data_IF_168123637724
#
_entry.id   IF_168123637724
#
_cell.length_a   1.000
_cell.length_b   1.000
_cell.length_c   1.000
_cell.angle_alpha   90.00
_cell.angle_beta   90.00
_cell.angle_gamma   90.00
#
_symmetry.space_group_name_H-M   'P 1'
#
loop_
_entity.id
_entity.type
_entity.pdbx_description
1 polymer ?
#
# COMPACT_ATOMS: atom_id res chain seq x y z
N UNK A 1 7.00 -15.16 -0.29
CA UNK A 1 6.95 -14.06 0.70
C UNK A 1 6.23 -14.05 1.78
N UNK A 2 7.16 -14.16 2.91
CA UNK A 2 6.67 -14.49 4.40
C UNK A 2 5.49 -12.94 4.89
N UNK A 3 4.57 -13.33 5.37
CA UNK A 3 4.03 -12.25 6.07
C UNK A 3 4.60 -11.40 6.88
N UNK A 4 4.88 -10.24 6.65
CA UNK A 4 5.52 -9.44 8.26
C UNK A 4 4.98 -8.58 8.45
N UNK A 5 4.41 -7.60 9.84
CA UNK A 5 3.99 -6.31 10.69
C UNK A 5 5.05 -6.17 11.23
N UNK A 6 4.97 -4.59 11.01
CA UNK A 6 5.61 -3.46 11.67
C UNK A 6 4.88 -2.74 12.52
N UNK A 7 5.37 -2.35 13.52
CA UNK A 7 4.91 -1.55 14.40
C UNK A 7 5.73 -0.20 15.46
N UNK A 8 6.19 0.92 14.06
CA UNK A 8 7.21 1.74 14.78
C UNK A 8 6.60 3.00 14.64
N UNK A 9 5.51 3.44 14.11
CA UNK A 9 5.19 4.90 14.58
C UNK A 9 4.61 4.60 16.09
N UNK A 10 5.17 6.45 17.22
CA UNK A 10 4.60 6.52 17.66
C UNK A 10 2.94 7.08 17.26
N UNK A 11 2.08 6.97 17.71
CA UNK A 11 0.74 7.25 17.76
C UNK A 11 0.18 7.93 19.17
N UNK A 12 0.83 8.23 20.13
CA UNK A 12 0.28 9.06 21.44
C UNK A 12 -0.39 10.92 21.00
N UNK A 13 0.45 11.36 19.88
CA UNK A 13 -0.20 12.43 19.89
C UNK A 13 -1.58 12.23 18.53
N UNK A 14 -1.78 11.21 18.16
CA UNK A 14 -3.11 10.92 17.24
C UNK A 14 -4.39 10.88 17.96
N UNK A 15 -5.71 11.33 17.13
CA UNK A 15 -7.09 11.07 17.88
C UNK A 15 -6.69 9.68 18.08
N UNK A 16 -7.88 9.28 18.94
CA UNK A 16 -8.13 7.76 19.16
C UNK A 16 -8.90 7.17 18.17
N UNK A 17 -9.00 6.09 18.05
CA UNK A 17 -9.51 5.91 16.36
C UNK A 17 -9.15 4.12 16.09
N UNK A 18 -9.41 3.60 15.06
CA UNK A 18 -9.23 1.94 14.44
C UNK A 18 -7.57 1.82 14.35
N UNK A 19 -6.98 2.84 14.11
CA UNK A 19 -5.41 2.66 13.21
C UNK A 19 -4.57 2.46 14.96
N UNK A 20 -5.40 2.81 16.12
CA UNK A 20 -4.55 2.14 17.54
C UNK A 20 -4.14 1.17 17.78
N UNK A 21 -5.22 0.06 16.79
CA UNK A 21 -4.84 -1.24 17.13
C UNK A 21 -4.16 -2.01 15.55
N UNK A 22 -4.17 -1.28 14.51
CA UNK A 22 -3.46 -1.44 13.14
C UNK A 22 -1.80 -1.30 13.22
N UNK A 23 -1.46 -2.20 12.79
CA UNK A 23 -0.19 -2.35 12.37
C UNK A 23 0.65 -0.78 11.33
N UNK A 24 1.77 -0.61 11.18
CA UNK A 24 2.48 1.05 10.48
C UNK A 24 2.94 0.64 8.81
N UNK A 25 3.06 -1.03 9.06
CA UNK A 25 3.36 -1.55 7.94
C UNK A 25 3.47 -3.02 7.48
N UNK A 26 2.69 -3.55 6.79
CA UNK A 26 2.04 -5.03 6.40
C UNK A 26 2.98 -5.48 5.13
N UNK A 27 3.41 -6.48 4.76
CA UNK A 27 3.86 -7.39 3.91
C UNK A 27 3.02 -9.06 3.72
N UNK A 28 2.48 -9.01 2.71
CA UNK A 28 1.63 -10.30 2.26
C UNK A 28 1.76 -10.50 0.63
N UNK A 29 2.17 -11.94 0.69
CA UNK A 29 1.42 -12.67 -0.58
C UNK A 29 0.07 -12.46 -0.95
N UNK A 30 -0.49 -12.56 -2.33
CA UNK A 30 -1.23 -12.28 -2.45
C UNK A 30 -1.70 -13.47 -3.22
N UNK A 31 -3.05 -14.31 -1.85
CA UNK A 31 -2.80 -16.02 -2.69
C UNK A 31 -3.58 -16.31 -3.92
N UNK A 32 -4.55 -15.64 -4.55
CA UNK A 32 -4.79 -15.59 -5.59
C UNK A 32 -3.68 -15.97 -6.96
N UNK A 33 -3.04 -14.50 -6.89
CA UNK A 33 -2.65 -14.38 -7.73
C UNK A 33 -0.71 -14.48 -7.89
N UNK A 34 -0.25 -14.91 -6.41
CA UNK A 34 0.99 -15.03 -5.83
C UNK A 34 1.32 -14.00 -5.87
N UNK A 35 1.59 -12.77 -6.48
CA UNK A 35 1.62 -11.47 -6.47
C UNK A 35 2.20 -10.85 -4.95
N UNK A 36 3.63 -10.21 -4.49
CA UNK A 36 3.84 -9.38 -3.66
C UNK A 36 3.35 -7.92 -3.49
N UNK A 37 2.62 -8.25 -1.48
CA UNK A 37 1.35 -6.82 -1.85
C UNK A 37 1.79 -6.04 -0.62
N UNK A 38 2.04 -4.74 -0.30
CA UNK A 38 2.60 -4.03 1.20
C UNK A 38 1.48 -3.15 1.52
N UNK A 39 1.33 -2.68 2.31
CA UNK A 39 0.57 -2.01 3.38
C UNK A 39 1.44 -0.96 4.04
N UNK A 40 1.58 0.52 4.02
CA UNK A 40 2.57 1.54 4.36
C UNK A 40 1.90 1.95 5.03
N UNK A 41 2.08 3.01 5.98
CA UNK A 41 2.02 4.28 6.51
C UNK A 41 2.26 5.44 5.60
N UNK A 42 1.72 6.58 5.24
CA UNK A 42 1.57 7.37 4.58
C UNK A 42 2.42 8.71 5.85
N UNK A 43 2.84 9.84 5.39
CA UNK A 43 3.12 10.73 6.20
C UNK A 43 1.68 11.25 6.89
N UNK A 44 0.41 11.10 6.88
CA UNK A 44 -0.57 12.15 7.23
C UNK A 44 -1.18 10.54 8.43
N UNK A 45 -0.62 9.37 8.29
CA UNK A 45 -1.11 8.05 8.75
C UNK A 45 -2.44 7.48 8.37
N UNK A 46 -2.49 7.80 7.03
CA UNK A 46 -3.76 7.17 6.13
C UNK A 46 -2.77 5.87 5.64
N UNK A 47 -3.09 4.87 4.75
CA UNK A 47 -2.53 3.81 4.22
C UNK A 47 -2.12 3.76 2.91
N UNK A 48 -1.01 3.15 2.28
CA UNK A 48 -1.07 3.17 1.02
C UNK A 48 -0.73 2.04 0.66
N UNK A 49 -1.72 0.97 -0.57
CA UNK A 49 -1.27 -0.25 -0.96
C UNK A 49 -0.38 -0.13 -2.13
N UNK A 50 0.58 -1.10 -2.01
CA UNK A 50 1.24 -1.65 -3.79
C UNK A 50 0.87 -3.07 -3.83
N UNK A 51 1.55 -3.37 -5.11
CA UNK A 51 1.32 -4.87 -5.73
C UNK A 51 3.16 -4.98 -6.75
N UNK A 52 3.98 -5.73 -6.34
CA UNK A 52 4.85 -5.78 -6.73
C UNK A 52 4.67 -6.65 -8.03
N UNK A 53 5.34 -6.36 -8.91
CA UNK A 53 5.49 -6.75 -10.21
C UNK A 53 6.65 -7.10 -10.61
N UNK A 54 7.34 -8.24 -11.07
CA UNK A 54 8.30 -9.30 -11.89
C UNK A 54 9.10 -8.22 -13.36
N UNK A 55 9.71 -8.83 -13.45
CA UNK A 55 10.56 -8.07 -15.15
C UNK A 55 10.17 -8.24 -16.06
N UNK A 56 8.91 -9.94 -16.08
CA UNK A 56 8.37 -10.17 -16.74
C UNK A 56 7.07 -9.67 -17.30
N UNK A 57 6.68 -8.99 -16.35
CA UNK A 57 5.48 -8.23 -16.52
C UNK A 57 5.32 -7.33 -17.50
N UNK A 58 4.29 -7.12 -18.04
CA UNK A 58 3.93 -5.71 -18.83
C UNK A 58 4.13 -4.48 -18.57
N UNK A 59 3.90 -4.16 -17.51
CA UNK A 59 3.67 -3.05 -16.73
C UNK A 59 4.93 -2.98 -15.68
N UNK A 60 5.97 -4.04 -15.90
CA UNK A 60 7.56 -3.93 -15.11
C UNK A 60 8.48 -2.40 -15.78
N UNK A 61 8.39 -1.42 -14.75
CA UNK A 61 9.20 -0.04 -15.29
C UNK A 61 8.01 0.71 -16.24
N UNK A 62 6.73 0.59 -16.05
CA UNK A 62 5.44 1.37 -16.55
C UNK A 62 5.42 2.82 -15.21
N UNK A 63 5.23 3.66 -15.93
CA UNK A 63 4.89 5.09 -14.81
C UNK A 63 3.55 4.41 -14.78
N UNK A 64 3.12 4.98 -13.55
CA UNK A 64 1.81 4.55 -13.04
C UNK A 64 0.70 4.80 -13.81
N UNK A 65 0.50 6.18 -14.34
CA UNK A 65 -0.01 6.60 -15.91
C UNK A 65 -0.49 5.90 -16.98
N UNK A 66 0.57 5.02 -17.24
CA UNK A 66 0.53 3.92 -18.05
C UNK A 66 0.20 3.07 -18.03
N UNK A 67 -0.41 2.78 -16.78
CA UNK A 67 -1.15 1.28 -16.43
C UNK A 67 -2.48 1.41 -16.43
N UNK A 68 -3.15 0.00 -17.31
CA UNK A 68 -4.94 -0.01 -17.22
C UNK A 68 -5.38 -0.44 -16.24
N UNK A 69 -5.15 -0.01 -15.10
CA UNK A 69 -5.97 -0.17 -13.69
C UNK A 69 -7.22 0.37 -13.28
N UNK A 70 -8.11 -0.12 -12.08
CA UNK A 70 -8.71 0.52 -11.56
C UNK A 70 -8.37 0.12 -10.15
N UNK A 71 -7.99 0.87 -9.28
CA UNK A 71 -8.34 0.60 -7.88
C UNK A 71 -8.59 1.98 -7.38
N UNK A 72 -8.77 2.17 -5.71
CA UNK A 72 -8.77 3.35 -5.07
C UNK A 72 -8.06 4.88 -5.47
N UNK A 73 -8.91 5.54 -6.71
CA UNK A 73 -8.47 6.44 -6.99
C UNK A 73 -7.63 6.47 -8.35
N UNK A 74 -7.52 5.55 -8.56
CA UNK A 74 -6.23 4.96 -9.29
C UNK A 74 -4.80 4.94 -8.86
N UNK A 75 -3.96 4.60 -9.33
CA UNK A 75 -2.54 4.53 -9.04
C UNK A 75 -2.05 5.82 -8.83
N UNK A 76 -0.99 6.07 -7.67
CA UNK A 76 -0.11 7.13 -7.44
C UNK A 76 1.48 6.76 -7.23
N UNK A 77 1.78 5.58 -7.45
CA UNK A 77 3.08 5.00 -7.62
C UNK A 77 3.49 4.03 -8.60
N UNK A 78 4.80 4.22 -9.10
CA UNK A 78 5.45 3.52 -9.42
C UNK A 78 7.02 3.52 -9.53
N UNK A 79 7.43 2.57 -8.43
CA UNK A 79 8.80 2.43 -8.92
C UNK A 79 9.54 1.15 -8.31
N UNK A 80 10.88 1.04 -8.51
CA UNK A 80 11.63 0.15 -7.89
C UNK A 80 11.04 -0.02 -6.24
N UNK A 81 11.74 -1.14 -5.02
CA UNK A 81 12.16 -0.83 -3.93
C UNK A 81 12.90 0.31 -3.27
N UNK A 82 12.43 1.00 -2.66
CA UNK A 82 13.04 2.05 -1.81
C UNK A 82 14.12 1.44 -0.70
N UNK A 83 15.22 0.99 -0.89
CA UNK A 83 16.33 0.53 -0.67
C UNK A 83 17.13 1.60 0.44
N UNK A 84 17.06 3.07 0.08
CA UNK A 84 17.54 4.49 1.18
C UNK A 84 16.90 4.23 2.24
N UNK A 85 15.49 4.01 2.64
CA UNK A 85 14.15 4.34 3.37
C UNK A 85 14.24 2.27 4.09
N UNK A 86 14.15 3.06 5.57
CA UNK A 86 14.40 1.77 7.00
C UNK A 86 13.22 0.46 6.57
N UNK A 87 13.59 -0.56 6.68
CA UNK A 87 12.64 -1.38 6.48
C UNK A 87 10.88 -1.70 6.56
N UNK A 88 10.80 -0.77 7.77
CA UNK A 88 9.36 -0.64 8.50
C UNK A 88 8.93 0.52 8.12
N UNK A 89 9.10 1.39 7.26
CA UNK A 89 8.73 2.24 6.28
C UNK A 89 8.95 2.50 5.29
N UNK A 90 10.04 2.15 4.34
CA UNK A 90 9.73 2.14 2.94
C UNK A 90 9.09 1.35 2.22
N UNK A 91 8.77 1.62 0.65
CA UNK A 91 7.70 0.71 -0.16
C UNK A 91 9.08 -0.67 -0.80
N UNK A 92 9.44 -1.33 0.24
CA UNK A 92 9.92 -2.63 -0.29
C UNK A 92 9.84 -3.97 0.68
N UNK A 93 9.39 -4.98 0.30
CA UNK A 93 9.39 -6.04 0.59
C UNK A 93 10.53 -6.34 1.02
N UNK A 94 11.00 -7.44 2.30
CA UNK A 94 12.00 -8.31 2.82
C UNK A 94 11.78 -9.87 1.99
N UNK A 95 13.09 -9.47 0.97
CA UNK A 95 12.03 -11.34 0.30
C UNK A 95 13.28 -12.23 1.00
N UNK A 96 12.29 -13.60 0.76
CA UNK A 96 13.06 -14.81 1.02
C UNK A 96 13.98 -14.97 0.29
N UNK A 97 14.76 -16.20 0.59
CA UNK A 97 16.24 -16.31 -0.08
C UNK A 97 16.15 -16.79 -1.69
N UNK A 98 14.48 -17.40 -1.69
CA UNK A 98 14.09 -17.79 -3.13
C UNK A 98 13.36 -16.41 -4.19
N UNK A 99 13.52 -15.81 -3.37
CA UNK A 99 12.59 -14.27 -4.20
C UNK A 99 13.54 -13.21 -4.70
N UNK A 100 13.39 -12.83 -5.90
CA UNK A 100 13.49 -11.78 -6.87
C UNK A 100 13.66 -10.44 -5.71
N UNK A 101 14.96 -9.76 -5.36
CA UNK A 101 14.80 -8.51 -5.22
C UNK A 101 14.38 -6.97 -6.21
N UNK A 102 14.48 -7.80 -7.49
CA UNK A 102 13.97 -6.54 -8.51
C UNK A 102 12.12 -6.49 -8.76
N UNK A 103 11.62 -6.31 -8.11
CA UNK A 103 10.78 -6.07 -8.34
C UNK A 103 10.12 -4.51 -8.36
N UNK A 104 9.25 -4.28 -9.58
CA UNK A 104 8.36 -3.14 -9.29
C UNK A 104 7.19 -2.64 -8.59
N UNK A 105 7.10 -1.68 -8.37
CA UNK A 105 5.97 -1.63 -7.36
C UNK A 105 5.05 -0.67 -8.18
N UNK A 106 3.61 -1.29 -8.26
CA UNK A 106 2.37 -0.36 -8.18
C UNK A 106 2.06 0.22 -7.19
N UNK A 107 1.91 0.94 -6.55
CA UNK A 107 0.66 1.76 -5.86
C UNK A 107 -0.01 3.11 -5.78
N UNK A 108 -1.12 2.92 -4.68
CA UNK A 108 -2.24 3.58 -4.22
C UNK A 108 -1.92 4.22 -2.83
N UNK A 109 -2.51 5.83 -2.46
CA UNK A 109 -3.10 6.28 -1.10
C UNK A 109 -4.13 5.79 -1.09
N UNK A 110 -4.48 5.94 0.54
CA UNK A 110 -5.55 6.82 1.23
C UNK A 110 -5.60 7.96 1.70
N UNK A 111 -5.13 8.71 0.54
CA UNK A 111 -5.17 10.59 0.92
C UNK A 111 -5.81 11.51 0.22
N UNK A 112 -6.94 10.52 -0.21
CA UNK A 112 -7.91 11.75 -1.55
C UNK A 112 -9.06 11.88 -1.26
N UNK A 113 -9.70 12.64 -1.36
CA UNK A 113 -11.22 13.59 -1.16
C UNK A 113 -12.12 12.56 -0.83
N UNK A 114 -12.76 12.79 0.51
CA UNK A 114 -13.17 11.52 1.27
C UNK A 114 -12.99 11.06 2.48
N UNK A 115 -10.97 10.50 2.11
CA UNK A 115 -10.19 9.67 3.12
C UNK A 115 -10.16 10.33 3.98
N UNK A 116 -10.58 9.68 5.56
CA UNK A 116 -9.41 10.42 6.41
C UNK A 116 -7.87 9.99 6.72
N UNK A 117 -7.53 11.04 6.96
CA UNK A 117 -5.76 10.64 7.32
C UNK A 117 -5.48 11.07 9.21
N UNK A 118 -5.62 10.14 9.71
CA UNK A 118 -5.67 10.10 11.52
C UNK A 118 -4.66 11.29 11.64
N UNK A 119 -3.32 11.53 11.09
CA UNK A 119 -2.48 12.31 11.88
C UNK A 119 -2.63 13.76 11.86
N UNK A 120 -3.46 13.82 10.52
CA UNK A 120 -4.06 14.94 10.27
C UNK A 120 -5.72 15.36 10.86
N UNK A 121 -6.19 13.78 11.36
CA UNK A 121 -7.41 14.55 11.78
C UNK A 121 -7.92 15.72 12.85
N UNK A 122 -6.76 16.06 13.49
CA UNK A 122 -7.16 17.32 14.37
C UNK A 122 -6.93 18.61 13.98
N UNK A 123 -6.26 18.45 12.37
CA UNK A 123 -5.78 19.81 11.90
C UNK A 123 -7.44 20.18 10.47
N UNK A 124 -7.95 18.52 10.29
CA UNK A 124 -8.88 18.71 9.00
C UNK A 124 -10.16 19.01 10.11
N UNK A 125 -11.35 19.51 9.63
CA UNK A 125 -12.72 19.17 9.89
C UNK A 125 -13.07 18.20 8.89
N UNK A 126 -12.43 16.93 9.54
CA UNK A 126 -13.75 16.09 8.60
C UNK A 126 -15.08 16.14 9.07
N UNK A 127 -15.71 15.97 7.74
CA UNK A 127 -17.34 16.12 7.96
C UNK A 127 -17.60 14.69 8.38
N UNK A 128 -17.98 14.35 9.59
CA UNK A 128 -18.67 13.82 10.29
C UNK A 128 -19.99 13.01 9.15
N UNK A 129 -19.45 11.60 9.19
CA UNK A 129 -20.34 10.63 8.32
C UNK A 129 -20.24 10.53 6.94
N UNK A 130 -19.60 11.61 6.63
CA UNK A 130 -19.02 11.60 5.04
C UNK A 130 -17.55 11.55 4.68
N UNK A 131 -16.47 11.66 5.49
CA UNK A 131 -14.60 11.46 5.33
C UNK A 131 -14.85 9.98 5.96
N UNK A 132 -14.23 9.19 5.18
CA UNK A 132 -14.08 7.51 5.86
C UNK A 132 -12.25 7.44 6.10
N UNK A 133 -12.29 6.71 7.33
CA UNK A 133 -10.84 5.97 7.54
C UNK A 133 -10.51 4.94 6.20
N UNK A 134 -10.30 5.11 5.37
CA UNK A 134 -9.70 3.66 4.80
C UNK A 134 -8.34 2.43 5.52
N UNK A 135 -9.53 1.96 6.18
CA UNK A 135 -8.55 1.16 7.09
C UNK A 135 -7.73 -0.34 6.10
N UNK A 136 -6.78 -0.75 7.15
CA UNK A 136 -6.14 -2.02 6.42
C UNK A 136 -6.48 -3.07 5.37
N UNK A 137 -7.83 -3.50 6.54
CA UNK A 137 -8.75 -4.51 5.41
C UNK A 137 -9.43 -3.99 3.95
N UNK A 138 -9.77 -2.97 4.07
CA UNK A 138 -10.03 -1.84 2.73
C UNK A 138 -8.32 -2.06 1.72
N UNK A 139 -7.38 -1.69 2.41
CA UNK A 139 -6.25 -1.29 1.65
C UNK A 139 -5.98 -3.26 1.34
N UNK A 140 -5.97 -3.81 1.95
CA UNK A 140 -6.03 -5.47 1.18
C UNK A 140 -7.05 -5.89 0.25
N UNK A 141 -8.11 -5.80 0.27
CA UNK A 141 -8.93 -5.46 -0.09
C UNK A 141 -8.74 -4.89 -2.24
N UNK A 142 -8.34 -3.85 -1.73
CA UNK A 142 -7.74 -2.62 -2.98
C UNK A 142 -6.59 -3.77 -3.63
N UNK A 143 -5.73 -4.04 -2.83
CA UNK A 143 -4.73 -4.88 -3.54
C UNK A 143 -4.42 -6.32 -4.17
N UNK A 144 -5.67 -6.72 -3.78
CA UNK A 144 -6.15 -7.85 -4.30
C UNK A 144 -7.07 -7.78 -5.03
N UNK A 145 -7.67 -6.98 -5.49
CA UNK A 145 -8.41 -6.43 -6.51
C UNK A 145 -7.32 -5.76 -7.89
N UNK A 146 -6.48 -5.13 -7.42
CA UNK A 146 -4.81 -4.74 -8.29
C UNK A 146 -4.29 -5.89 -8.96
N UNK A 147 -4.18 -6.84 -8.05
CA UNK A 147 -3.16 -8.14 -8.18
C UNK A 147 -3.82 -8.61 -9.07
N UNK A 148 -5.43 -9.27 -8.51
CA UNK A 148 -5.97 -9.79 -10.24
C UNK A 148 -6.26 -9.26 -11.39
N UNK A 149 -6.16 -7.60 -11.32
CA UNK A 149 -5.71 -7.25 -12.87
C UNK A 149 -4.87 -7.47 -13.48
N UNK A 150 -3.35 -6.87 -12.86
CA UNK A 150 -2.33 -7.50 -13.07
C UNK A 150 -2.28 -8.83 -13.61
N UNK A 151 -2.39 -9.61 -13.21
CA UNK A 151 -2.15 -11.23 -13.49
C UNK A 151 -2.93 -11.48 -14.39
N UNK A 152 -3.98 -10.79 -15.19
CA UNK A 152 -4.95 -10.81 -16.09
C UNK A 152 -4.35 -9.87 -17.20
N UNK A 153 -3.43 -8.80 -17.43
CA UNK A 153 -2.20 -8.58 -18.31
C UNK A 153 -1.45 -9.47 -18.52
N UNK A 154 -0.96 -10.05 -17.70
CA UNK A 154 0.66 -10.97 -17.82
C UNK A 154 0.17 -12.11 -18.32
N UNK A 155 1.15 -12.94 -19.86
CA UNK A 155 1.06 -13.75 -20.54
C UNK A 155 1.04 -14.73 -19.82
#
# INVERSE_FOLDING_TARGET
METKSYNTIDKSEWPRGEWDNEPDKVQWQDQATQLPCLAVRGPGGHWCGYVGVSEGHPYFKKEYDACDVQVHWGLTYSDHCQETESECDGVCHQPDESETDNVWWLGFDCAHSGDMTPKWATYFAYRAGLDTYRNLAFVQAECASLAQQLKTVAP
#
